data_IF_684873800923
#
_entry.id   IF_684873800923
#
_cell.length_a   1.000
_cell.length_b   1.000
_cell.length_c   1.000
_cell.angle_alpha   90.00
_cell.angle_beta   90.00
_cell.angle_gamma   90.00
#
_symmetry.space_group_name_H-M   'P 1'
#
loop_
_entity.id
_entity.type
_entity.pdbx_description
1 polymer ?
#
# COMPACT_ATOMS: atom_id res chain seq x y z
N UNK A 1 -34.05 -7.99 -11.92
CA UNK A 1 -33.97 -6.98 -13.01
C UNK A 1 -32.20 -6.58 -13.50
N UNK A 2 -32.23 -6.00 -14.65
CA UNK A 2 -31.15 -5.71 -15.39
C UNK A 2 -30.63 -4.41 -14.16
N UNK A 3 -29.60 -4.47 -13.79
CA UNK A 3 -28.69 -3.10 -13.28
C UNK A 3 -28.70 -2.08 -14.03
N UNK A 4 -29.00 -1.14 -13.92
CA UNK A 4 -28.86 0.13 -14.42
C UNK A 4 -27.55 0.73 -15.72
N UNK A 5 -26.64 0.19 -14.60
CA UNK A 5 -25.37 0.02 -15.53
C UNK A 5 -24.74 -0.72 -16.36
N UNK A 6 -25.79 -1.97 -16.56
CA UNK A 6 -25.96 -2.66 -17.93
C UNK A 6 -26.62 -1.95 -19.36
N UNK A 7 -27.29 -0.95 -19.17
CA UNK A 7 -27.34 -0.09 -20.22
C UNK A 7 -26.46 1.15 -21.06
N UNK A 8 -25.29 1.01 -20.28
CA UNK A 8 -24.57 1.80 -20.58
C UNK A 8 -23.82 1.70 -21.67
N UNK A 9 -23.61 2.52 -22.93
CA UNK A 9 -22.97 1.64 -24.05
C UNK A 9 -21.50 1.42 -23.40
N UNK A 10 -20.82 0.64 -24.68
CA UNK A 10 -19.87 -0.36 -24.56
C UNK A 10 -18.51 0.63 -24.46
N UNK A 11 -18.53 1.77 -24.97
CA UNK A 11 -17.68 2.89 -25.39
C UNK A 11 -17.40 3.98 -24.39
N UNK A 12 -18.45 3.98 -23.75
CA UNK A 12 -18.65 4.58 -21.86
C UNK A 12 -17.93 3.79 -21.09
N UNK A 13 -17.95 2.57 -21.02
CA UNK A 13 -17.35 1.96 -20.13
C UNK A 13 -16.09 1.59 -20.89
N UNK A 14 -15.45 1.63 -21.60
CA UNK A 14 -14.08 1.44 -21.67
C UNK A 14 -13.73 2.99 -22.20
N UNK A 15 -14.25 4.09 -21.91
CA UNK A 15 -13.76 5.22 -21.36
C UNK A 15 -13.39 5.60 -20.14
N UNK A 16 -13.96 4.69 -19.17
CA UNK A 16 -13.39 4.61 -17.57
C UNK A 16 -12.58 3.48 -17.68
N UNK A 17 -12.83 2.61 -18.31
CA UNK A 17 -11.40 1.28 -18.22
C UNK A 17 -10.29 2.06 -18.09
N UNK A 18 -10.24 2.51 -19.28
CA UNK A 18 -8.65 3.75 -19.59
C UNK A 18 -8.32 3.90 -18.74
N UNK A 19 -9.13 5.00 -17.19
CA UNK A 19 -8.25 5.42 -16.19
C UNK A 19 -8.24 4.54 -14.98
N UNK A 20 -8.32 3.26 -15.15
CA UNK A 20 -8.37 2.29 -14.10
C UNK A 20 -7.30 0.95 -14.32
N UNK A 21 -7.03 0.95 -13.33
CA UNK A 21 -5.65 -1.09 -13.37
C UNK A 21 -6.90 -1.82 -13.74
N UNK A 22 -6.06 -2.77 -14.40
CA UNK A 22 -6.88 -4.15 -14.68
C UNK A 22 -7.29 -4.56 -12.80
N UNK A 23 -6.43 -4.76 -11.64
CA UNK A 23 -7.00 -5.28 -10.85
C UNK A 23 -8.50 -4.83 -10.40
N UNK A 24 -8.75 -3.23 -10.22
CA UNK A 24 -9.81 -2.03 -10.02
C UNK A 24 -10.83 -3.17 -10.93
N UNK A 25 -10.97 -2.70 -12.59
CA UNK A 25 -11.21 -2.96 -13.28
C UNK A 25 -12.31 -4.72 -13.01
N UNK A 26 -11.17 -5.85 -13.01
CA UNK A 26 -11.56 -6.88 -12.71
C UNK A 26 -12.29 -7.28 -11.54
N UNK A 27 -11.92 -6.64 -10.16
CA UNK A 27 -12.49 -6.60 -8.72
C UNK A 27 -13.89 -6.15 -8.98
N UNK A 28 -14.04 -4.84 -9.70
CA UNK A 28 -15.40 -3.91 -9.64
C UNK A 28 -16.25 -4.31 -10.51
N UNK A 29 -16.27 -5.18 -11.65
CA UNK A 29 -16.82 -5.52 -12.77
C UNK A 29 -16.98 -7.21 -13.16
N UNK A 30 -16.05 -7.75 -12.67
CA UNK A 30 -16.11 -8.86 -12.89
C UNK A 30 -17.11 -9.85 -12.04
N UNK A 31 -18.04 -10.94 -12.72
CA UNK A 31 -19.44 -11.30 -12.23
C UNK A 31 -20.70 -10.34 -11.60
N UNK A 32 -20.14 -9.22 -11.85
CA UNK A 32 -21.86 -8.59 -11.59
C UNK A 32 -22.31 -8.56 -12.47
N UNK A 33 -22.53 -8.58 -13.90
CA UNK A 33 -23.51 -8.84 -14.65
C UNK A 33 -22.95 -9.74 -16.33
N UNK A 34 -23.61 -10.57 -16.86
CA UNK A 34 -23.48 -10.95 -18.20
C UNK A 34 -22.91 -10.29 -19.14
N UNK A 35 -23.50 -8.77 -19.13
CA UNK A 35 -22.97 -7.78 -19.87
C UNK A 35 -21.23 -7.21 -19.49
N UNK A 36 -21.03 -7.03 -18.23
CA UNK A 36 -19.65 -6.51 -17.68
C UNK A 36 -18.92 -7.68 -18.63
N UNK A 37 -19.49 -8.77 -18.10
CA UNK A 37 -18.34 -10.42 -18.47
C UNK A 37 -17.99 -10.28 -19.91
N UNK A 38 -19.02 -9.61 -20.84
CA UNK A 38 -18.47 -10.30 -22.38
C UNK A 38 -17.89 -8.57 -22.68
N UNK A 39 -18.40 -7.57 -21.82
CA UNK A 39 -17.26 -6.62 -22.12
C UNK A 39 -15.67 -6.93 -21.66
N UNK A 40 -15.40 -7.24 -20.31
CA UNK A 40 -14.15 -8.15 -19.91
C UNK A 40 -13.76 -8.70 -20.82
N UNK A 41 -14.29 -9.71 -21.56
CA UNK A 41 -13.82 -10.75 -22.43
C UNK A 41 -13.03 -10.49 -23.83
N UNK A 42 -13.44 -9.23 -24.19
CA UNK A 42 -13.32 -8.31 -25.38
C UNK A 42 -12.62 -7.03 -25.01
N UNK A 43 -12.38 -6.43 -23.53
CA UNK A 43 -11.43 -5.43 -23.57
C UNK A 43 -10.21 -5.89 -24.12
N UNK A 44 -9.14 -4.98 -24.25
CA UNK A 44 -7.82 -5.68 -24.74
C UNK A 44 -6.89 -4.21 -24.45
N UNK A 45 -7.16 -3.44 -23.07
CA UNK A 45 -6.44 -1.94 -23.11
C UNK A 45 -6.17 -2.34 -21.40
N UNK A 46 -5.81 -3.43 -21.07
CA UNK A 46 -5.64 -3.75 -19.60
C UNK A 46 -4.36 -2.81 -19.27
N UNK A 47 -4.19 -2.11 -17.96
CA UNK A 47 -2.75 -1.76 -17.60
C UNK A 47 -2.91 -2.48 -15.85
N UNK A 48 -1.50 -3.48 -16.52
CA UNK A 48 -1.35 -4.42 -15.33
C UNK A 48 -0.10 -3.34 -14.17
N UNK A 49 -0.95 -2.76 -12.64
CA UNK A 49 0.25 -2.77 -11.63
C UNK A 49 0.25 -3.67 -10.93
N UNK A 50 1.71 -4.00 -10.57
CA UNK A 50 2.31 -5.15 -9.72
C UNK A 50 3.26 -4.65 -8.80
N UNK A 51 3.23 -3.08 -8.90
CA UNK A 51 4.34 -2.56 -7.97
C UNK A 51 3.89 -2.55 -6.87
N UNK A 52 2.68 -2.45 -5.59
CA UNK A 52 2.33 -2.93 -4.56
C UNK A 52 0.83 -3.12 -4.61
N UNK A 53 0.61 -4.40 -4.48
CA UNK A 53 -0.54 -5.04 -4.88
C UNK A 53 -0.94 -6.31 -3.53
N UNK A 54 -2.52 -5.85 -3.10
CA UNK A 54 -2.93 -7.19 -2.84
C UNK A 54 -2.72 -8.51 -3.26
N UNK A 55 -2.33 -9.68 -2.71
CA UNK A 55 -2.44 -11.06 -3.09
C UNK A 55 -3.17 -11.43 -3.65
N UNK A 56 -4.60 -11.32 -3.12
CA UNK A 56 -6.02 -11.40 -3.69
C UNK A 56 -5.92 -10.89 -4.98
N UNK A 57 -5.52 -9.47 -5.21
CA UNK A 57 -5.75 -8.96 -6.29
C UNK A 57 -5.51 -9.34 -7.38
N UNK A 58 -3.98 -9.85 -7.18
CA UNK A 58 -2.90 -9.63 -7.52
C UNK A 58 -3.20 -11.85 -8.48
N UNK A 59 -3.46 -12.38 -7.61
CA UNK A 59 -4.18 -13.43 -8.20
C UNK A 59 -5.46 -13.77 -9.21
N UNK A 60 -6.39 -12.80 -8.48
CA UNK A 60 -7.40 -12.33 -9.48
C UNK A 60 -7.26 -12.05 -11.04
N UNK A 61 -5.98 -10.93 -11.07
CA UNK A 61 -6.08 -10.63 -12.25
C UNK A 61 -4.90 -11.93 -13.36
N UNK A 62 -4.03 -12.95 -12.30
CA UNK A 62 -3.40 -13.26 -13.38
C UNK A 62 -4.46 -14.98 -13.30
N UNK A 63 -5.74 -14.47 -12.80
CA UNK A 63 -6.39 -15.81 -13.03
C UNK A 63 -6.77 -15.41 -14.59
N UNK A 64 -7.95 -14.13 -14.54
CA UNK A 64 -8.80 -13.87 -15.38
C UNK A 64 -7.91 -12.84 -16.69
N UNK A 65 -7.03 -12.31 -16.58
CA UNK A 65 -6.35 -11.63 -18.08
C UNK A 65 -5.79 -12.99 -18.83
N UNK A 66 -6.14 -12.18 -20.11
CA UNK A 66 -5.14 -12.42 -21.43
C UNK A 66 -4.12 -12.31 -21.89
N UNK A 67 -2.83 -12.62 -21.91
CA UNK A 67 -2.00 -11.62 -22.22
C UNK A 67 -1.85 -10.86 -23.26
N UNK A 68 -2.73 -10.79 -24.45
CA UNK A 68 -3.35 -10.58 -25.44
C UNK A 68 -4.13 -8.92 -25.39
N UNK A 69 -4.51 -8.59 -23.97
CA UNK A 69 -5.46 -7.72 -23.43
C UNK A 69 -4.67 -6.93 -23.00
N UNK A 70 -3.06 -6.93 -22.51
CA UNK A 70 -2.63 -5.98 -21.92
C UNK A 70 -1.44 -5.13 -22.40
N UNK A 71 -1.46 -3.80 -22.47
CA UNK A 71 -0.73 -2.83 -23.32
C UNK A 71 -0.10 -2.20 -22.01
N UNK A 72 0.08 -2.51 -20.67
CA UNK A 72 1.29 -2.06 -19.73
C UNK A 72 1.22 -3.19 -18.60
N UNK A 73 2.58 -3.33 -18.30
CA UNK A 73 2.94 -4.14 -17.55
C UNK A 73 3.68 -3.92 -16.83
N UNK A 74 3.75 -3.64 -15.08
CA UNK A 74 4.70 -3.28 -14.17
C UNK A 74 4.72 -4.86 -13.49
N UNK A 75 5.85 -5.20 -13.47
CA UNK A 75 6.06 -6.80 -12.46
C UNK A 75 7.25 -5.72 -11.16
N UNK A 76 7.17 -5.98 -10.04
CA UNK A 76 7.80 -5.91 -8.85
C UNK A 76 8.09 -7.06 -8.06
N UNK A 77 9.32 -7.22 -7.43
CA UNK A 77 9.94 -8.34 -6.23
C UNK A 77 10.20 -7.18 -5.27
N UNK A 78 9.63 -5.95 -4.76
CA UNK A 78 9.75 -5.46 -3.56
C UNK A 78 9.38 -5.99 -2.32
N UNK A 79 9.92 -5.94 -1.35
CA UNK A 79 9.65 -5.92 0.09
C UNK A 79 8.41 -6.49 0.28
N UNK A 80 7.15 -5.57 0.00
CA UNK A 80 5.91 -5.67 -0.17
C UNK A 80 4.93 -6.91 -1.04
N UNK A 81 5.77 -6.94 -1.91
CA UNK A 81 5.38 -7.60 -3.52
C UNK A 81 6.33 -8.82 -3.91
N UNK A 82 7.39 -9.85 -2.26
CA UNK A 82 8.03 -10.56 -2.90
C UNK A 82 8.01 -12.24 -3.53
N UNK A 83 8.80 -12.03 -4.87
CA UNK A 83 8.58 -13.35 -5.89
C UNK A 83 7.47 -13.35 -6.46
N UNK A 84 6.75 -11.86 -6.74
CA UNK A 84 5.45 -12.14 -7.50
C UNK A 84 5.37 -12.00 -9.04
N UNK A 85 6.72 -11.63 -9.42
CA UNK A 85 7.23 -11.55 -10.62
C UNK A 85 7.79 -12.79 -11.27
N UNK A 86 8.07 -13.72 -10.39
CA UNK A 86 8.67 -15.46 -10.68
C UNK A 86 7.54 -16.02 -10.32
N UNK A 87 6.78 -15.78 -9.83
CA UNK A 87 4.71 -16.49 -9.91
C UNK A 87 4.39 -16.09 -11.21
N UNK A 88 4.26 -15.07 -11.39
CA UNK A 88 3.56 -14.36 -12.52
C UNK A 88 4.26 -15.28 -14.13
N UNK A 89 4.97 -15.35 -13.89
CA UNK A 89 6.15 -16.40 -15.25
C UNK A 89 5.72 -17.59 -15.75
N UNK A 90 6.03 -17.71 -14.37
CA UNK A 90 4.97 -19.43 -14.18
C UNK A 90 3.96 -19.47 -14.67
N UNK A 91 2.58 -18.43 -14.78
CA UNK A 91 1.85 -18.39 -15.32
C UNK A 91 1.94 -18.43 -16.92
N UNK A 92 2.26 -16.89 -17.12
CA UNK A 92 2.61 -16.41 -18.70
C UNK A 92 3.72 -16.51 -19.08
N UNK A 93 3.80 -16.71 -20.32
CA UNK A 93 4.98 -16.39 -20.99
C UNK A 93 4.97 -15.31 -21.72
N UNK A 94 6.23 -14.70 -21.87
CA UNK A 94 6.38 -13.38 -22.07
C UNK A 94 6.16 -13.24 -23.82
N UNK A 95 6.44 -13.59 -24.85
CA UNK A 95 5.65 -13.94 -26.16
C UNK A 95 4.33 -14.07 -25.96
N UNK A 96 3.82 -13.99 -25.19
CA UNK A 96 2.49 -13.82 -25.69
C UNK A 96 1.41 -12.81 -25.51
N UNK A 97 1.88 -11.97 -24.57
CA UNK A 97 1.87 -10.44 -24.80
C UNK A 97 1.69 -9.63 -25.63
N UNK A 98 1.49 -10.19 -27.03
CA UNK A 98 1.65 -9.26 -28.58
C UNK A 98 1.59 -7.67 -28.52
N UNK A 99 0.34 -7.36 -28.12
CA UNK A 99 0.28 -6.21 -27.59
C UNK A 99 0.83 -5.25 -26.17
N UNK A 100 1.66 -5.42 -25.57
CA UNK A 100 2.33 -4.86 -24.90
C UNK A 100 3.02 -3.88 -25.19
N UNK A 101 3.32 -2.64 -24.88
CA UNK A 101 3.79 -1.06 -25.12
C UNK A 101 4.36 -0.84 -24.57
N UNK A 102 3.93 -1.13 -22.88
CA UNK A 102 4.85 -0.39 -21.87
C UNK A 102 5.51 -1.74 -20.87
N UNK A 103 6.53 -1.88 -20.85
CA UNK A 103 6.85 -2.83 -19.52
C UNK A 103 7.94 -2.07 -18.29
N UNK A 104 7.62 -2.34 -17.61
CA UNK A 104 8.30 -1.72 -15.92
C UNK A 104 9.10 -3.11 -15.61
N UNK A 105 10.36 -3.12 -14.91
CA UNK A 105 10.61 -4.35 -13.93
C UNK A 105 11.40 -3.85 -12.71
N UNK A 106 10.96 -3.93 -11.52
CA UNK A 106 11.47 -3.21 -10.51
C UNK A 106 12.06 -4.26 -9.44
N UNK A 107 13.33 -4.43 -9.10
CA UNK A 107 13.83 -5.34 -8.42
C UNK A 107 13.58 -6.90 -8.93
N UNK A 108 13.28 -6.99 -10.21
CA UNK A 108 13.15 -8.45 -10.23
C UNK A 108 14.42 -9.12 -10.57
N UNK A 109 14.16 -10.29 -9.40
CA UNK A 109 15.76 -10.84 -9.51
C UNK A 109 15.82 -12.45 -9.98
N UNK A 110 16.92 -13.17 -10.41
CA UNK A 110 17.14 -14.05 -10.72
C UNK A 110 16.95 -15.20 -9.73
N UNK A 111 16.31 -15.55 -9.19
CA UNK A 111 16.36 -16.27 -7.58
C UNK A 111 16.90 -17.92 -8.08
N UNK A 112 15.92 -18.00 -9.19
CA UNK A 112 15.66 -19.56 -9.95
C UNK A 112 16.52 -19.55 -10.92
N UNK A 113 17.88 -20.32 -11.70
CA UNK A 113 18.32 -20.50 -12.78
C UNK A 113 17.44 -20.53 -13.96
N UNK A 114 16.19 -20.67 -14.02
CA UNK A 114 15.35 -21.39 -14.82
C UNK A 114 14.47 -19.88 -16.04
N UNK A 115 14.53 -18.63 -15.55
CA UNK A 115 13.67 -18.35 -16.47
C UNK A 115 14.52 -17.08 -17.07
N UNK A 116 14.64 -16.94 -18.14
CA UNK A 116 15.20 -16.47 -19.53
C UNK A 116 13.98 -14.95 -19.93
N UNK A 117 13.98 -13.77 -19.76
CA UNK A 117 13.21 -12.62 -20.70
C UNK A 117 13.79 -12.79 -21.93
N UNK A 118 12.99 -13.51 -22.54
CA UNK A 118 13.24 -13.10 -24.10
C UNK A 118 12.21 -11.93 -23.97
N UNK A 119 12.68 -10.72 -24.96
CA UNK A 119 11.61 -9.65 -24.60
C UNK A 119 11.49 -9.28 -26.41
N UNK A 120 12.52 -10.08 -27.28
CA UNK A 120 12.22 -9.69 -28.38
C UNK A 120 11.34 -10.13 -29.29
N UNK A 121 10.33 -10.96 -29.00
CA UNK A 121 9.37 -11.24 -29.70
C UNK A 121 8.09 -10.26 -29.21
N UNK A 122 8.73 -8.78 -28.35
CA UNK A 122 7.54 -7.92 -28.36
C UNK A 122 7.58 -7.02 -29.18
N UNK A 123 7.36 -7.25 -30.48
CA UNK A 123 7.75 -6.42 -31.16
C UNK A 123 6.19 -4.67 -31.19
N UNK A 124 5.89 -5.15 -30.64
CA UNK A 124 5.11 -3.77 -29.89
C UNK A 124 5.49 -3.15 -29.22
N UNK A 125 6.77 -3.49 -28.59
CA UNK A 125 7.04 -3.08 -27.14
C UNK A 125 7.60 -1.65 -27.62
N UNK A 126 7.28 -0.32 -26.66
CA UNK A 126 7.63 0.93 -27.28
C UNK A 126 9.13 1.57 -26.11
N UNK A 127 8.17 1.30 -25.13
CA UNK A 127 9.35 1.77 -23.51
C UNK A 127 9.36 0.38 -22.58
N UNK A 128 10.40 0.46 -22.13
CA UNK A 128 11.16 -0.40 -21.32
C UNK A 128 11.79 0.19 -19.78
N UNK A 129 11.13 0.19 -18.53
CA UNK A 129 11.66 0.76 -17.59
C UNK A 129 12.44 -0.41 -16.86
N UNK A 130 13.74 -0.24 -16.43
CA UNK A 130 14.18 -1.18 -15.36
C UNK A 130 14.75 -0.54 -14.44
N UNK A 131 14.45 -0.88 -13.04
CA UNK A 131 14.90 -0.57 -11.66
C UNK A 131 15.68 -2.13 -11.05
N UNK A 132 17.41 -1.72 -11.01
CA UNK A 132 17.77 -2.52 -10.80
C UNK A 132 18.75 -2.81 -9.36
N UNK A 133 18.88 -3.80 -8.80
CA UNK A 133 19.63 -3.85 -7.45
C UNK A 133 21.39 -4.40 -7.75
N UNK A 134 20.92 -5.39 -8.84
CA UNK A 134 22.39 -6.66 -9.23
C UNK A 134 22.44 -6.44 -10.84
N UNK A 135 23.27 -7.07 -11.38
CA UNK A 135 23.49 -7.20 -12.86
C UNK A 135 22.30 -7.46 -13.45
N UNK A 136 22.24 -7.68 -14.80
CA UNK A 136 20.45 -8.26 -15.84
C UNK A 136 21.37 -9.57 -16.76
N UNK A 137 21.79 -10.79 -15.84
CA UNK A 137 21.83 -11.79 -16.65
C UNK A 137 20.82 -12.41 -17.42
N UNK A 138 19.58 -12.08 -17.03
CA UNK A 138 18.18 -12.97 -17.38
C UNK A 138 17.84 -12.21 -18.59
N UNK A 139 17.96 -10.65 -18.70
CA UNK A 139 17.91 -10.54 -20.74
C UNK A 139 18.03 -11.10 -21.24
N UNK A 140 17.98 -11.69 -22.04
CA UNK A 140 18.84 -11.80 -23.22
C UNK A 140 18.79 -11.23 -24.42
N UNK A 141 17.60 -10.93 -25.00
CA UNK A 141 17.75 -9.98 -26.35
C UNK A 141 16.34 -9.12 -26.18
N UNK A 142 16.51 -7.80 -26.29
CA UNK A 142 15.56 -6.31 -26.67
C UNK A 142 15.27 -6.12 -27.96
N UNK A 143 14.10 -5.97 -28.08
CA UNK A 143 13.78 -5.12 -29.20
C UNK A 143 13.64 -3.66 -29.27
N UNK A 144 14.13 -2.99 -30.93
CA UNK A 144 14.02 -1.95 -30.68
C UNK A 144 13.01 -0.88 -30.32
N UNK A 145 13.45 -0.22 -28.97
CA UNK A 145 12.68 0.60 -28.37
C UNK A 145 13.00 2.35 -28.39
N UNK A 146 11.22 2.29 -28.65
CA UNK A 146 11.69 4.75 -28.60
C UNK A 146 12.17 4.90 -27.52
N UNK A 147 11.89 4.71 -26.43
CA UNK A 147 11.91 4.61 -24.73
C UNK A 147 12.91 3.54 -24.06
N UNK A 148 13.50 3.75 -23.29
CA UNK A 148 14.62 3.15 -22.54
C UNK A 148 15.16 4.04 -20.96
N UNK A 149 14.35 3.24 -20.06
CA UNK A 149 14.88 3.86 -18.81
C UNK A 149 15.48 2.85 -17.59
N UNK A 150 17.20 3.20 -17.27
CA UNK A 150 18.00 1.98 -16.67
C UNK A 150 18.43 2.97 -15.45
N UNK A 151 17.55 2.45 -13.99
CA UNK A 151 18.03 2.76 -12.48
C UNK A 151 18.42 1.76 -11.68
N UNK A 152 20.02 1.77 -11.74
CA UNK A 152 20.97 1.40 -10.41
C UNK A 152 20.87 1.98 -9.32
N UNK A 153 19.90 0.73 -8.43
CA UNK A 153 19.59 1.82 -6.82
C UNK A 153 21.19 1.02 -6.18
N UNK A 154 21.14 -0.07 -5.86
CA UNK A 154 22.61 -0.50 -5.03
C UNK A 154 23.98 -0.79 -5.62
N UNK A 155 23.84 -1.58 -6.63
CA UNK A 155 25.05 -2.00 -7.20
C UNK A 155 26.31 -1.07 -7.39
N UNK A 156 27.65 -1.11 -6.70
CA UNK A 156 28.60 -0.43 -7.15
C UNK A 156 29.87 -1.08 -8.19
N UNK A 157 28.97 -2.10 -8.95
CA UNK A 157 29.92 -2.99 -9.70
C UNK A 157 28.88 -3.44 -11.13
N UNK A 158 27.60 -2.38 -11.35
CA UNK A 158 27.09 -3.15 -12.61
C UNK A 158 27.59 -2.87 -14.20
N UNK A 159 27.76 -4.13 -14.46
CA UNK A 159 28.37 -3.68 -15.88
C UNK A 159 27.53 -4.05 -16.79
N UNK A 160 27.17 -2.98 -17.55
CA UNK A 160 26.67 -2.00 -18.80
C UNK A 160 26.89 -2.76 -20.26
N UNK A 161 28.36 -3.43 -19.98
CA UNK A 161 28.62 -3.54 -21.44
C UNK A 161 27.49 -4.89 -22.24
N UNK A 162 27.05 -5.74 -20.91
CA UNK A 162 26.06 -6.35 -21.92
C UNK A 162 24.85 -6.34 -22.36
N UNK A 163 24.61 -5.12 -21.89
CA UNK A 163 22.97 -4.77 -21.67
C UNK A 163 23.00 -3.88 -23.33
N UNK A 164 24.42 -2.90 -23.49
CA UNK A 164 24.64 -2.52 -24.97
C UNK A 164 25.09 -3.49 -25.95
N UNK A 165 25.07 -4.71 -26.02
CA UNK A 165 25.07 -6.16 -26.51
C UNK A 165 24.09 -6.53 -27.37
N UNK A 166 23.53 -6.06 -26.32
CA UNK A 166 21.69 -6.71 -26.64
C UNK A 166 20.50 -5.97 -27.07
N UNK A 167 20.85 -4.71 -26.74
CA UNK A 167 19.82 -3.40 -27.51
C UNK A 167 20.64 -3.02 -28.51
N UNK A 168 19.63 -2.59 -29.51
CA UNK A 168 19.50 -1.45 -30.90
C UNK A 168 19.19 -0.05 -30.24
N UNK A 169 20.12 1.01 -29.99
CA UNK A 169 20.03 2.60 -29.65
C UNK A 169 19.44 3.51 -30.71
N UNK A 170 19.18 2.88 -31.91
CA UNK A 170 19.29 3.46 -33.12
C UNK A 170 17.77 4.41 -33.48
N UNK A 171 16.87 3.21 -32.75
CA UNK A 171 15.41 4.01 -32.66
C UNK A 171 14.88 4.42 -31.73
N UNK A 172 15.65 4.89 -30.31
CA UNK A 172 15.73 5.82 -29.35
C UNK A 172 15.39 7.51 -29.44
N UNK A 173 14.75 7.99 -28.69
CA UNK A 173 13.91 8.98 -28.77
C UNK A 173 14.48 9.17 -27.10
N UNK A 174 14.19 8.76 -26.29
CA UNK A 174 14.19 8.86 -24.96
C UNK A 174 15.36 8.06 -24.03
N UNK A 175 16.11 8.47 -22.97
CA UNK A 175 17.26 7.69 -22.85
C UNK A 175 17.58 8.56 -21.27
N UNK A 176 17.12 7.49 -19.79
CA UNK A 176 16.90 7.91 -18.79
C UNK A 176 18.03 6.33 -18.22
N UNK A 177 19.35 6.88 -17.22
CA UNK A 177 20.31 6.41 -17.13
C UNK A 177 20.76 6.70 -15.41
N UNK A 178 21.26 6.00 -14.83
CA UNK A 178 21.57 6.43 -13.63
C UNK A 178 23.26 5.51 -13.11
N UNK A 179 24.00 5.99 -12.81
CA UNK A 179 25.15 5.53 -12.68
C UNK A 179 26.03 4.35 -13.94
N UNK A 180 26.01 4.69 -14.61
CA UNK A 180 26.71 4.32 -15.84
C UNK A 180 27.93 4.71 -16.23
N UNK A 181 29.05 3.88 -16.34
CA UNK A 181 30.18 3.92 -16.59
C UNK A 181 30.41 5.11 -17.93
N UNK A 182 31.33 5.85 -17.70
CA UNK A 182 31.83 6.68 -18.78
C UNK A 182 31.45 6.29 -19.78
N UNK A 183 32.82 4.96 -20.59
CA UNK A 183 32.93 4.50 -21.67
C UNK A 183 31.78 3.76 -22.03
N UNK A 184 30.65 3.46 -21.28
CA UNK A 184 29.54 2.70 -22.01
C UNK A 184 28.58 4.09 -21.91
N UNK A 185 28.54 5.47 -21.66
CA UNK A 185 27.71 6.15 -21.46
C UNK A 185 28.08 7.03 -22.75
N UNK A 186 29.64 6.99 -23.43
CA UNK A 186 30.24 7.43 -24.78
C UNK A 186 29.30 6.30 -25.89
N UNK A 187 29.36 4.99 -26.10
CA UNK A 187 29.30 4.70 -26.53
C UNK A 187 27.60 3.94 -26.93
N UNK A 188 27.02 4.35 -25.96
CA UNK A 188 25.57 4.04 -26.11
C UNK A 188 25.58 5.65 -26.69
N UNK A 189 25.73 6.46 -26.96
CA UNK A 189 25.59 7.95 -27.19
C UNK A 189 25.85 8.19 -28.72
N UNK A 190 27.07 7.51 -29.19
CA UNK A 190 27.39 6.75 -30.89
C UNK A 190 26.14 6.65 -31.39
N UNK A 191 25.77 5.95 -30.40
CA UNK A 191 24.73 4.23 -31.48
C UNK A 191 23.35 5.46 -31.66
N UNK A 192 22.51 6.15 -30.07
CA UNK A 192 21.56 6.53 -29.96
C UNK A 192 21.49 8.27 -31.17
N UNK A 193 21.61 7.83 -32.53
CA UNK A 193 21.13 9.31 -33.64
C UNK A 193 20.23 9.88 -33.59
N UNK A 194 18.78 8.90 -32.71
CA UNK A 194 17.14 9.50 -33.02
C UNK A 194 16.95 10.25 -31.23
N UNK A 195 18.41 10.51 -30.34
CA UNK A 195 17.58 11.03 -29.13
C UNK A 195 17.33 12.35 -29.17
N UNK A 196 16.25 12.45 -28.51
CA UNK A 196 15.77 14.05 -28.15
C UNK A 196 15.52 14.00 -26.86
N UNK A 197 15.55 13.11 -25.93
CA UNK A 197 15.78 13.24 -24.08
C UNK A 197 16.60 12.70 -23.67
N UNK A 198 17.62 13.15 -22.96
CA UNK A 198 18.64 12.20 -21.94
C UNK A 198 18.35 12.77 -20.79
N UNK A 199 17.92 11.98 -19.89
CA UNK A 199 18.11 12.01 -18.41
C UNK A 199 19.19 11.22 -17.78
N UNK A 200 20.24 11.91 -16.86
CA UNK A 200 21.18 10.86 -16.06
C UNK A 200 21.45 11.32 -14.69
N UNK A 201 21.32 10.08 -14.11
CA UNK A 201 21.40 10.71 -12.30
C UNK A 201 23.19 9.79 -12.40
N UNK A 202 23.79 10.92 -11.33
CA UNK A 202 25.04 10.39 -10.77
C UNK A 202 25.69 10.37 -9.10
N UNK A 203 25.83 9.20 -8.77
CA UNK A 203 26.64 8.97 -7.44
C UNK A 203 27.50 10.09 -7.12
N UNK A 204 28.77 10.54 -8.44
CA UNK A 204 29.54 11.36 -8.92
C UNK A 204 29.80 11.85 -10.00
N UNK A 205 29.72 12.70 -10.19
CA UNK A 205 29.68 13.62 -11.50
C UNK A 205 31.45 14.06 -11.70
N UNK A 206 32.33 13.44 -12.68
CA UNK A 206 33.50 13.91 -12.71
C UNK A 206 33.63 14.79 -14.15
N UNK A 207 35.24 14.98 -14.32
CA UNK A 207 35.40 15.80 -15.90
C UNK A 207 35.13 14.74 -17.07
N UNK A 208 35.17 13.53 -16.70
CA UNK A 208 35.26 12.69 -17.87
C UNK A 208 33.58 12.90 -18.50
N UNK A 209 33.01 12.45 -17.70
CA UNK A 209 31.57 12.57 -17.68
C UNK A 209 30.73 14.07 -18.59
N UNK A 210 31.44 14.97 -18.18
CA UNK A 210 31.10 16.76 -18.28
C UNK A 210 31.75 16.71 -19.90
N UNK A 211 32.73 15.60 -20.47
CA UNK A 211 33.37 15.89 -21.57
C UNK A 211 32.84 15.16 -22.68
N UNK A 212 32.36 14.18 -21.82
CA UNK A 212 31.20 13.26 -23.10
C UNK A 212 29.93 13.93 -23.24
N UNK A 213 29.24 14.44 -22.47
CA UNK A 213 27.93 15.40 -23.04
C UNK A 213 28.20 16.32 -23.66
N UNK A 214 29.64 17.39 -23.14
CA UNK A 214 29.87 18.39 -23.93
C UNK A 214 29.87 17.85 -25.26
N UNK A 215 30.95 17.15 -25.41
CA UNK A 215 31.30 16.25 -27.30
C UNK A 215 29.56 16.16 -28.00
N UNK A 216 28.95 15.53 -27.28
CA UNK A 216 27.71 15.05 -27.17
C UNK A 216 26.64 16.06 -27.64
N UNK A 217 26.53 16.90 -27.21
CA UNK A 217 26.02 18.39 -26.92
C UNK A 217 26.14 18.90 -28.49
N UNK A 218 27.66 19.05 -28.86
CA UNK A 218 28.44 19.86 -30.01
C UNK A 218 27.79 19.17 -31.18
N UNK A 219 28.14 17.71 -31.18
CA UNK A 219 27.29 17.13 -32.54
C UNK A 219 26.22 16.84 -32.44
N UNK A 220 25.15 17.31 -31.57
CA UNK A 220 23.93 17.22 -31.56
C UNK A 220 23.70 19.00 -32.65
N UNK A 221 24.14 19.64 -32.03
CA UNK A 221 24.14 20.80 -32.59
C UNK A 221 24.45 21.45 -33.98
N UNK A 222 25.03 20.49 -34.40
CA UNK A 222 25.83 20.10 -35.93
C UNK A 222 24.81 19.76 -36.73
N UNK A 223 24.07 18.61 -36.32
CA UNK A 223 22.76 18.31 -36.59
C UNK A 223 21.74 18.78 -36.79
N UNK A 224 21.27 20.20 -35.91
CA UNK A 224 20.66 21.21 -35.71
C UNK A 224 19.34 19.69 -35.20
N UNK A 225 19.76 18.80 -34.11
CA UNK A 225 18.70 18.47 -33.36
C UNK A 225 18.59 19.03 -31.93
N UNK A 226 17.44 19.08 -31.43
CA UNK A 226 17.31 19.63 -29.81
C UNK A 226 17.92 18.26 -29.11
N UNK A 227 18.44 18.54 -27.97
CA UNK A 227 18.54 17.03 -27.25
C UNK A 227 17.92 17.66 -25.77
N UNK A 228 16.68 17.19 -25.12
CA UNK A 228 17.09 18.13 -23.33
C UNK A 228 17.76 17.10 -22.89
N UNK A 229 18.69 17.76 -21.99
CA UNK A 229 19.51 17.30 -21.51
C UNK A 229 18.93 17.44 -19.52
N UNK A 230 18.56 16.92 -18.94
CA UNK A 230 18.59 16.66 -17.12
C UNK A 230 19.68 15.52 -16.57
N UNK A 231 20.07 16.40 -15.67
CA UNK A 231 20.99 16.12 -14.62
C UNK A 231 20.62 16.14 -13.27
N UNK A 232 21.16 15.13 -12.90
CA UNK A 232 20.61 14.66 -11.44
C UNK A 232 21.63 14.28 -10.69
N UNK A 233 22.36 14.74 -9.54
CA UNK A 233 23.12 13.71 -8.48
C UNK A 233 22.65 13.47 -7.66
N UNK A 234 22.69 12.16 -7.29
CA UNK A 234 22.12 11.06 -6.28
C UNK A 234 22.54 11.78 -4.46
N UNK A 235 22.20 12.61 -3.98
CA UNK A 235 22.43 13.01 -3.03
C UNK A 235 21.68 11.76 -2.52
N UNK A 236 22.52 10.90 -1.75
CA UNK A 236 21.32 9.73 -0.84
C UNK A 236 20.58 10.34 0.13
N UNK A 237 19.57 9.95 -0.11
CA UNK A 237 18.02 10.26 0.39
C UNK A 237 18.31 10.65 1.90
N UNK A 238 18.24 11.98 2.13
CA UNK A 238 17.60 12.09 3.67
C UNK A 238 16.81 11.24 4.10
N UNK A 239 16.45 10.25 4.59
CA UNK A 239 15.43 9.24 5.27
C UNK A 239 14.39 10.39 5.52
N UNK A 240 13.57 10.97 4.41
CA UNK A 240 12.38 11.67 4.60
C UNK A 240 11.64 10.35 5.77
N UNK A 241 11.53 10.17 6.92
CA UNK A 241 9.97 9.54 7.68
C UNK A 241 8.84 10.30 6.93
N UNK A 242 8.44 9.37 6.14
CA UNK A 242 6.71 9.53 5.98
C UNK A 242 6.10 9.03 6.76
N UNK A 243 5.55 9.76 7.82
CA UNK A 243 4.25 9.14 8.29
C UNK A 243 3.22 8.87 7.25
N UNK A 244 2.94 7.39 7.45
CA UNK A 244 2.05 7.25 7.00
C UNK A 244 0.81 6.77 7.86
N UNK A 245 -0.41 6.93 7.72
CA UNK A 245 -1.63 6.60 8.79
C UNK A 245 -1.75 5.14 8.72
N UNK A 246 -1.63 4.93 10.14
CA UNK A 246 -1.23 3.11 10.71
C UNK A 246 -2.99 2.62 11.06
N UNK A 247 -3.66 1.99 10.14
CA UNK A 247 -4.58 1.22 10.85
C UNK A 247 -4.35 0.52 11.73
N UNK A 248 -5.36 0.68 12.82
CA UNK A 248 -5.76 -0.50 14.62
C UNK A 248 -5.84 -1.71 13.43
N UNK A 249 -4.78 -2.84 14.31
CA UNK A 249 -4.46 -4.57 13.76
C UNK A 249 -5.15 -4.70 14.94
N UNK A 250 -4.83 -4.81 15.94
CA UNK A 250 -5.64 -5.81 17.15
C UNK A 250 -5.26 -4.94 18.52
N UNK A 251 -6.09 -5.32 19.48
CA UNK A 251 -5.99 -5.03 20.57
C UNK A 251 -5.54 -6.49 21.65
N UNK A 252 -4.85 -6.40 22.25
CA UNK A 252 -4.52 -7.18 23.50
C UNK A 252 -5.33 -6.81 24.56
N UNK A 253 -5.78 -8.00 25.05
CA UNK A 253 -6.44 -7.92 26.65
C UNK A 253 -6.06 -8.92 27.59
N UNK A 254 -5.67 -8.75 28.86
CA UNK A 254 -5.89 -9.87 29.91
C UNK A 254 -6.78 -10.50 30.30
N UNK A 255 -7.02 -11.78 30.83
CA UNK A 255 -8.53 -12.07 31.34
C UNK A 255 -8.37 -13.47 32.46
N UNK A 256 -8.64 -13.73 33.16
CA UNK A 256 -8.78 -14.70 33.99
C UNK A 256 -8.99 -16.32 33.99
N UNK A 257 -9.93 -15.90 32.88
CA UNK A 257 -10.43 -17.17 32.26
C UNK A 257 -10.99 -17.37 30.79
N UNK A 258 -10.08 -17.75 29.71
CA UNK A 258 -10.05 -17.49 28.50
C UNK A 258 -10.74 -18.16 27.86
N UNK A 259 -11.57 -19.47 28.53
CA UNK A 259 -12.29 -20.00 27.92
C UNK A 259 -14.39 -19.44 28.08
N UNK A 260 -14.18 -18.83 29.22
CA UNK A 260 -14.86 -18.26 29.85
C UNK A 260 -14.83 -16.63 29.03
N UNK A 261 -13.62 -15.89 28.37
CA UNK A 261 -14.71 -14.81 27.96
C UNK A 261 -14.39 -15.19 26.65
N UNK A 262 -13.51 -16.11 26.07
CA UNK A 262 -13.95 -16.46 24.45
C UNK A 262 -15.55 -16.36 24.43
N UNK A 263 -15.84 -17.09 24.90
CA UNK A 263 -17.38 -17.67 24.95
C UNK A 263 -18.50 -16.36 24.98
N UNK A 264 -17.99 -15.57 26.22
CA UNK A 264 -18.84 -14.36 26.41
C UNK A 264 -18.86 -13.23 25.16
N UNK A 265 -17.34 -12.97 24.96
CA UNK A 265 -17.46 -11.85 23.74
C UNK A 265 -17.92 -12.55 22.73
N UNK A 266 -17.40 -13.78 22.24
CA UNK A 266 -18.60 -14.41 21.20
C UNK A 266 -20.00 -13.74 21.34
N UNK A 267 -20.54 -14.58 22.77
CA UNK A 267 -22.13 -14.36 22.34
C UNK A 267 -22.75 -12.85 22.77
N UNK A 268 -21.85 -12.32 23.55
CA UNK A 268 -22.20 -10.70 24.11
C UNK A 268 -22.00 -9.73 23.26
N UNK A 269 -20.62 -9.55 22.79
CA UNK A 269 -20.27 -8.65 21.71
C UNK A 269 -20.32 -8.98 20.61
N UNK A 270 -20.87 -10.48 20.15
CA UNK A 270 -20.80 -10.80 18.38
C UNK A 270 -19.13 -11.14 17.65
N UNK A 271 -18.10 -11.02 18.84
CA UNK A 271 -17.21 -11.11 17.96
C UNK A 271 -16.82 -12.33 17.55
N UNK A 272 -16.38 -12.34 16.81
CA UNK A 272 -15.88 -13.95 15.60
C UNK A 272 -14.11 -14.95 16.30
N UNK A 273 -14.43 -16.29 16.74
CA UNK A 273 -13.31 -16.86 17.08
C UNK A 273 -12.29 -17.00 16.00
N UNK A 274 -10.86 -16.42 15.32
CA UNK A 274 -10.09 -16.86 14.35
C UNK A 274 -8.93 -18.01 15.24
N UNK A 275 -8.90 -18.04 16.56
CA UNK A 275 -7.91 -19.07 17.17
C UNK A 275 -8.11 -19.13 18.25
N UNK A 276 -9.05 -20.63 18.48
CA UNK A 276 -8.94 -21.66 20.23
C UNK A 276 -7.69 -21.46 21.00
N UNK A 277 -8.33 -21.25 22.52
CA UNK A 277 -7.14 -20.53 23.24
C UNK A 277 -5.97 -22.02 23.29
N UNK A 278 -4.29 -21.02 22.60
CA UNK A 278 -3.23 -22.50 22.53
C UNK A 278 -2.46 -22.10 23.87
N UNK A 279 -1.71 -23.40 24.55
CA UNK A 279 -1.67 -23.46 25.60
C UNK A 279 0.42 -23.07 24.81
N UNK A 280 1.24 -21.91 26.23
CA UNK A 280 2.23 -21.93 25.23
C UNK A 280 3.05 -21.90 26.69
N UNK A 281 3.98 -22.46 26.35
CA UNK A 281 5.23 -22.39 27.58
C UNK A 281 6.33 -21.52 27.17
N UNK A 282 6.61 -20.75 27.84
CA UNK A 282 8.20 -19.84 27.48
C UNK A 282 9.44 -20.14 27.99
N UNK A 283 9.01 -20.96 26.66
CA UNK A 283 10.54 -21.63 26.88
C UNK A 283 11.52 -21.56 24.95
N UNK A 284 12.50 -22.26 24.76
CA UNK A 284 12.59 -22.46 23.35
C UNK A 284 12.07 -23.37 22.44
N UNK A 285 11.31 -24.27 22.77
CA UNK A 285 10.38 -25.24 22.48
C UNK A 285 10.00 -24.71 21.06
N UNK A 286 9.28 -23.37 21.28
CA UNK A 286 9.39 -22.62 19.64
C UNK A 286 9.18 -21.65 19.91
N UNK A 287 8.35 -20.84 18.24
CA UNK A 287 8.97 -19.82 18.09
C UNK A 287 8.14 -18.88 19.18
N UNK A 288 6.92 -19.18 19.36
CA UNK A 288 6.18 -18.39 20.11
C UNK A 288 6.84 -17.70 21.77
N UNK A 289 7.46 -19.40 22.16
CA UNK A 289 8.09 -19.40 23.52
C UNK A 289 9.49 -18.38 23.25
N UNK A 290 10.12 -18.57 22.48
CA UNK A 290 11.48 -17.46 22.12
C UNK A 290 10.79 -15.74 22.22
N UNK A 291 9.61 -15.97 21.73
CA UNK A 291 9.26 -13.93 21.03
C UNK A 291 9.10 -13.81 22.61
N UNK A 292 7.84 -14.79 23.56
CA UNK A 292 7.92 -14.35 24.59
C UNK A 292 8.72 -14.18 25.59
N UNK A 293 9.56 -14.89 25.34
CA UNK A 293 11.20 -14.80 26.27
C UNK A 293 12.07 -13.42 26.15
N UNK A 294 11.66 -13.23 25.06
CA UNK A 294 11.84 -11.77 25.09
C UNK A 294 11.05 -10.51 25.48
N UNK A 295 9.92 -10.62 25.72
CA UNK A 295 8.74 -9.83 26.54
C UNK A 295 8.76 -9.65 27.50
N UNK A 296 9.00 -10.83 28.07
CA UNK A 296 8.79 -10.88 29.83
C UNK A 296 9.35 -11.32 30.61
N UNK A 297 9.98 -11.10 31.89
CA UNK A 297 11.01 -11.09 32.52
C UNK A 297 10.82 -12.74 32.87
N UNK A 298 11.96 -13.42 33.35
CA UNK A 298 12.46 -14.74 33.41
C UNK A 298 11.18 -15.77 34.01
N UNK A 299 10.47 -14.86 35.50
CA UNK A 299 9.51 -15.32 36.18
C UNK A 299 8.38 -16.07 35.37
N UNK A 300 8.08 -15.50 34.41
CA UNK A 300 6.89 -15.73 33.36
C UNK A 300 7.10 -16.97 32.50
N UNK A 301 6.01 -18.16 33.01
CA UNK A 301 6.32 -19.63 32.50
C UNK A 301 5.02 -19.96 31.65
N UNK A 302 4.25 -19.60 31.19
CA UNK A 302 3.14 -20.01 30.76
C UNK A 302 1.64 -18.84 30.76
N UNK A 303 1.43 -19.01 29.15
CA UNK A 303 0.43 -18.62 29.21
C UNK A 303 -0.45 -18.90 27.90
N UNK A 304 -2.08 -18.72 28.12
CA UNK A 304 -3.22 -19.29 27.06
C UNK A 304 -3.17 -17.83 26.62
N UNK A 305 -3.19 -18.34 25.30
CA UNK A 305 -3.61 -17.49 23.77
C UNK A 305 -4.80 -18.03 22.72
N UNK A 306 -5.74 -16.71 23.05
CA UNK A 306 -6.95 -16.84 21.68
C UNK A 306 -7.12 -15.95 20.98
N UNK A 307 -7.45 -15.66 19.60
CA UNK A 307 -7.42 -14.85 18.99
C UNK A 307 -8.92 -14.63 18.40
N UNK A 308 -9.57 -13.63 18.56
CA UNK A 308 -11.00 -13.41 17.81
C UNK A 308 -11.21 -11.88 17.33
N UNK A 309 -11.80 -11.71 16.32
CA UNK A 309 -12.21 -9.99 15.62
C UNK A 309 -13.66 -9.57 15.94
N UNK A 310 -13.46 -8.60 16.09
CA UNK A 310 -14.87 -7.72 15.92
C UNK A 310 -15.47 -7.49 14.68
N UNK A 311 -16.27 -7.06 14.93
CA UNK A 311 -17.40 -6.43 13.86
C UNK A 311 -16.97 -6.04 12.72
N UNK A 312 -15.65 -5.15 13.01
CA UNK A 312 -15.15 -4.09 11.74
C UNK A 312 -13.46 -4.80 11.22
N UNK A 313 -13.60 -6.27 11.88
CA UNK A 313 -12.36 -6.33 10.90
C UNK A 313 -10.83 -6.57 12.28
N UNK A 314 -10.89 -5.73 12.96
CA UNK A 314 -10.20 -5.74 14.18
C UNK A 314 -9.83 -6.42 15.07
N UNK A 315 -8.82 -6.99 15.20
CA UNK A 315 -8.06 -8.24 15.92
C UNK A 315 -8.38 -8.02 17.62
N UNK A 316 -8.75 -9.29 18.11
CA UNK A 316 -8.83 -9.20 20.00
C UNK A 316 -8.44 -10.23 20.25
N UNK A 317 -7.28 -10.29 20.90
CA UNK A 317 -6.25 -10.85 21.69
C UNK A 317 -6.91 -11.42 22.96
N UNK A 318 -6.87 -12.66 23.33
CA UNK A 318 -7.21 -12.73 24.67
C UNK A 318 -5.68 -13.43 25.67
N UNK A 319 -5.01 -12.68 26.48
CA UNK A 319 -4.06 -13.53 27.22
C UNK A 319 -4.61 -14.03 28.44
N UNK A 320 -4.50 -15.18 28.83
CA UNK A 320 -4.62 -15.91 30.47
C UNK A 320 -3.32 -15.98 30.62
N UNK A 321 -2.69 -15.39 31.33
CA UNK A 321 -1.56 -15.97 32.43
C UNK A 321 -1.67 -16.83 33.21
N UNK A 322 -0.78 -17.97 32.98
CA UNK A 322 -1.06 -19.23 34.22
C UNK A 322 0.38 -19.52 35.36
N UNK A 323 1.15 -18.87 34.56
CA UNK A 323 2.61 -18.53 35.63
C UNK A 323 3.38 -17.64 35.54
N UNK A 324 3.16 -16.48 36.43
CA UNK A 324 2.08 -16.45 37.15
C UNK A 324 1.13 -15.86 37.04
N UNK A 325 -0.38 -16.44 37.50
CA UNK A 325 -1.47 -16.66 37.22
C UNK A 325 -1.80 -14.78 37.19
N UNK A 326 -3.02 -14.69 35.86
CA UNK A 326 -3.73 -13.42 35.75
C UNK A 326 -4.46 -13.31 37.09
N UNK A 327 -4.40 -11.67 37.56
CA UNK A 327 -5.05 -11.62 39.11
C UNK A 327 -6.15 -10.43 38.47
N UNK A 328 -7.52 -10.56 38.94
CA UNK A 328 -8.22 -9.36 38.59
C UNK A 328 -7.72 -8.42 39.29
N UNK A 329 -7.95 -6.94 39.32
CA UNK A 329 -7.43 -6.04 40.15
C UNK A 329 -8.23 -5.99 41.40
N UNK A 330 -7.93 -5.79 42.79
CA UNK A 330 -8.86 -5.22 43.53
C UNK A 330 -9.06 -4.71 43.99
N UNK A 331 -9.84 -3.90 43.15
CA UNK A 331 -10.65 -2.99 43.68
C UNK A 331 -12.01 -3.28 42.45
N UNK A 332 -13.50 -2.74 43.27
CA UNK A 332 -14.63 -2.85 43.59
C UNK A 332 -15.22 -1.69 41.88
N UNK A 333 -13.85 -1.26 41.55
CA UNK A 333 -13.88 -0.09 40.80
C UNK A 333 -12.60 -0.16 39.31
N UNK A 334 -13.14 0.36 38.05
CA UNK A 334 -11.57 0.05 37.17
C UNK A 334 -10.57 1.59 37.77
N UNK A 335 -9.56 0.63 37.52
CA UNK A 335 -8.16 1.51 37.96
C UNK A 335 -8.26 2.43 36.87
N UNK A 336 -8.35 4.10 36.99
CA UNK A 336 -8.39 4.92 36.51
C UNK A 336 -7.18 5.88 36.55
N UNK A 337 -6.61 6.09 37.37
CA UNK A 337 -5.19 6.59 37.63
C UNK A 337 -4.21 5.90 37.29
N UNK A 338 -4.17 4.36 36.71
CA UNK A 338 -3.12 4.04 35.62
C UNK A 338 -3.07 4.42 34.80
N UNK A 339 -1.57 4.68 34.11
CA UNK A 339 -1.30 5.10 32.71
C UNK A 339 -1.62 3.98 32.09
N UNK A 340 -2.25 3.62 31.09
CA UNK A 340 -1.88 2.49 30.24
C UNK A 340 -3.42 2.40 28.91
N UNK A 341 -4.12 1.50 28.57
CA UNK A 341 -5.41 1.15 28.07
C UNK A 341 -6.10 1.28 29.21
N UNK A 342 -7.09 2.04 28.78
CA UNK A 342 -8.45 2.79 29.57
C UNK A 342 -9.08 1.52 29.65
N UNK A 343 -9.91 1.60 28.33
CA UNK A 343 -11.14 1.06 28.05
C UNK A 343 -10.80 0.67 26.52
N UNK A 344 -11.67 -0.64 26.25
CA UNK A 344 -12.27 -0.79 24.59
C UNK A 344 -13.14 -0.06 24.52
N UNK A 345 -14.03 0.20 22.97
CA UNK A 345 -14.69 0.38 22.49
C UNK A 345 -15.87 -0.19 21.62
N UNK A 346 -17.39 -0.63 21.45
CA UNK A 346 -17.88 -1.16 20.49
C UNK A 346 -18.63 -0.22 20.35
N UNK A 347 -19.44 -0.18 19.11
CA UNK A 347 -20.36 0.57 18.50
C UNK A 347 -21.88 -0.26 18.31
N UNK A 348 -22.86 -0.36 19.09
CA UNK A 348 -23.94 -0.77 18.84
C UNK A 348 -25.52 0.28 18.50
N UNK A 349 -25.92 -0.13 17.74
CA UNK A 349 -27.55 0.98 17.38
C UNK A 349 -28.15 1.04 18.76
N UNK A 350 -28.19 0.17 19.54
CA UNK A 350 -29.41 -0.24 20.50
C UNK A 350 -27.86 -0.34 22.25
N UNK A 351 -27.63 0.72 22.38
CA UNK A 351 -26.74 0.57 24.14
C UNK A 351 -27.49 -0.05 24.65
N UNK A 352 -28.32 0.74 25.33
CA UNK A 352 -29.18 0.01 26.52
C UNK A 352 -29.64 -1.50 26.01
N UNK A 353 -29.94 -1.87 25.04
CA UNK A 353 -29.54 -3.53 24.84
C UNK A 353 -28.51 -4.24 25.57
N UNK A 354 -27.49 -3.88 24.98
CA UNK A 354 -26.40 -4.74 24.66
C UNK A 354 -26.12 -4.40 26.45
N UNK A 355 -25.79 -3.14 27.23
CA UNK A 355 -26.24 -2.86 29.07
C UNK A 355 -26.73 -4.12 29.69
N UNK A 356 -28.16 -4.35 28.93
CA UNK A 356 -28.85 -5.00 29.98
C UNK A 356 -28.28 -6.62 29.42
N UNK A 357 -27.85 -7.07 28.58
CA UNK A 357 -26.64 -8.50 28.43
C UNK A 357 -25.95 -8.62 29.03
N UNK A 358 -24.95 -7.25 28.88
CA UNK A 358 -23.39 -7.05 29.51
C UNK A 358 -24.08 -7.89 31.53
N UNK A 359 -24.91 -7.22 31.78
CA UNK A 359 -25.03 -7.24 33.24
C UNK A 359 -26.02 -8.50 33.93
N UNK A 360 -26.63 -9.01 32.58
CA UNK A 360 -27.32 -10.27 32.80
C UNK A 360 -26.36 -11.36 32.79
N UNK A 361 -25.05 -10.95 32.14
CA UNK A 361 -23.85 -12.40 31.71
C UNK A 361 -23.06 -11.80 32.83
N UNK A 362 -23.20 -11.31 34.06
CA UNK A 362 -22.01 -11.26 34.85
C UNK A 362 -21.36 -9.97 35.21
N UNK A 363 -21.36 -9.36 34.30
CA UNK A 363 -20.74 -7.70 33.82
C UNK A 363 -21.60 -6.46 35.33
N UNK A 364 -21.34 -4.96 34.88
CA UNK A 364 -21.00 -4.19 35.36
C UNK A 364 -21.74 -3.21 34.50
N UNK A 365 -22.57 -2.02 34.81
CA UNK A 365 -23.06 -0.62 34.13
C UNK A 365 -22.38 -0.03 35.84
N UNK A 366 -21.55 1.23 35.05
CA UNK A 366 -21.20 1.76 35.62
C UNK A 366 -21.31 3.52 35.33
N UNK A 367 -22.07 3.80 34.47
CA UNK A 367 -22.93 4.91 34.47
C UNK A 367 -23.99 4.61 33.62
N UNK A 368 -25.10 5.95 34.05
CA UNK A 368 -26.31 5.71 32.67
C UNK A 368 -26.02 5.71 31.01
N UNK A 369 -27.15 5.23 30.72
CA UNK A 369 -26.51 5.90 29.11
C UNK A 369 -27.07 6.98 28.91
N UNK A 370 -25.91 7.83 28.34
CA UNK A 370 -26.25 9.63 28.21
C UNK A 370 -26.00 10.19 26.97
N UNK A 371 -26.75 10.90 26.68
CA UNK A 371 -26.15 11.71 24.99
C UNK A 371 -25.61 12.30 25.24
N UNK A 372 -24.45 11.96 25.16
CA UNK A 372 -22.78 12.82 24.92
C UNK A 372 -22.98 14.06 24.45
N UNK A 373 -23.30 14.58 23.86
CA UNK A 373 -23.59 15.78 23.68
C UNK A 373 -25.32 16.45 23.48
N UNK A 374 -25.54 17.70 24.11
CA UNK A 374 -26.76 18.36 24.30
C UNK A 374 -27.37 18.80 22.77
N UNK A 375 -28.71 18.02 22.95
CA UNK A 375 -29.12 17.96 21.31
C UNK A 375 -29.03 17.46 20.52
N UNK A 376 -27.87 16.28 20.53
CA UNK A 376 -27.75 14.71 19.61
C UNK A 376 -28.38 13.77 20.05
N UNK A 377 -28.21 12.80 19.14
CA UNK A 377 -28.72 11.25 19.58
C UNK A 377 -27.79 10.27 19.77
N UNK A 378 -26.00 10.83 19.93
CA UNK A 378 -25.12 10.19 20.47
C UNK A 378 -24.98 10.20 21.96
N UNK A 379 -25.87 8.45 21.86
CA UNK A 379 -25.55 8.10 22.98
C UNK A 379 -24.16 6.92 23.51
N UNK A 380 -23.77 7.02 24.73
CA UNK A 380 -22.92 6.55 25.26
C UNK A 380 -22.35 5.89 26.83
N UNK A 381 -22.32 4.51 26.95
CA UNK A 381 -22.35 4.28 28.55
C UNK A 381 -21.04 3.36 28.93
N UNK A 382 -20.61 2.98 30.14
CA UNK A 382 -19.81 2.39 30.36
C UNK A 382 -20.14 1.35 31.42
N UNK A 383 -19.33 0.04 30.93
CA UNK A 383 -19.66 -0.87 32.03
C UNK A 383 -18.29 -1.91 31.89
N UNK A 384 -18.44 -2.73 32.91
CA UNK A 384 -17.40 -3.39 32.80
C UNK A 384 -18.09 -5.03 32.62
N UNK A 385 -16.82 -5.62 31.79
CA UNK A 385 -17.16 -7.19 31.18
C UNK A 385 -16.74 -8.22 32.88
N UNK A 386 -17.51 -9.11 32.56
CA UNK A 386 -16.81 -10.26 33.87
C UNK A 386 -15.70 -10.07 34.62
N UNK A 387 -14.87 -9.78 33.50
CA UNK A 387 -13.65 -10.07 33.35
C UNK A 387 -12.62 -8.83 34.43
N UNK A 388 -13.84 -7.93 34.23
CA UNK A 388 -13.20 -6.53 34.89
C UNK A 388 -12.68 -5.45 33.92
N UNK A 389 -12.64 -5.82 33.28
CA UNK A 389 -12.11 -4.87 32.02
C UNK A 389 -13.19 -4.05 31.52
N UNK A 390 -12.87 -2.56 31.21
CA UNK A 390 -13.98 -1.32 31.01
C UNK A 390 -13.94 -1.45 29.62
N UNK A 391 -15.39 -1.48 29.38
CA UNK A 391 -16.36 -1.43 28.25
C UNK A 391 -16.81 -0.23 27.77
N UNK A 392 -16.74 0.79 26.84
CA UNK A 392 -17.41 1.74 26.67
C UNK A 392 -18.51 1.41 25.35
N UNK A 393 -19.84 1.42 25.11
CA UNK A 393 -20.63 1.64 24.35
C UNK A 393 -21.16 2.93 23.56
N UNK A 394 -20.89 2.95 22.12
CA UNK A 394 -21.46 3.96 21.62
C UNK A 394 -22.22 3.39 20.34
N UNK A 395 -23.16 4.80 20.62
CA UNK A 395 -24.56 4.16 19.17
C UNK A 395 -24.10 4.96 18.24
N UNK A 396 -22.60 5.04 17.98
CA UNK A 396 -21.98 5.63 16.20
C UNK A 396 -20.79 5.66 16.43
N UNK A 397 -20.24 5.51 15.31
CA UNK A 397 -18.30 5.16 15.62
C UNK A 397 -17.75 6.47 15.79
N UNK A 398 -16.45 6.16 16.05
CA UNK A 398 -15.61 7.09 17.26
C UNK A 398 -15.33 8.44 16.06
N UNK A 399 -15.09 8.18 14.52
CA UNK A 399 -14.99 9.18 13.94
C UNK A 399 -16.22 10.31 13.68
N UNK A 400 -17.63 9.45 13.48
CA UNK A 400 -18.54 10.57 13.54
C UNK A 400 -18.96 11.37 14.38
N UNK A 401 -18.58 10.77 15.88
CA UNK A 401 -18.78 11.03 16.97
C UNK A 401 -17.64 12.39 17.59
N UNK A 402 -16.50 12.57 16.83
CA UNK A 402 -15.43 13.76 16.77
C UNK A 402 -15.46 14.37 16.09
N UNK A 403 -15.40 14.24 14.81
CA UNK A 403 -15.46 14.99 13.55
C UNK A 403 -15.94 16.32 13.64
N UNK A 404 -15.43 16.77 12.98
CA UNK A 404 -16.33 18.44 12.98
C UNK A 404 -16.85 19.04 14.14
N UNK A 405 -16.18 18.63 15.23
CA UNK A 405 -16.88 19.07 16.28
C UNK A 405 -15.77 20.24 17.16
N UNK A 406 -15.85 21.44 17.62
CA UNK A 406 -15.39 22.82 18.35
C UNK A 406 -14.94 21.86 19.39
N UNK A 407 -13.67 22.74 20.30
CA UNK A 407 -13.30 22.04 21.25
C UNK A 407 -13.97 22.63 22.40
N UNK A 408 -14.93 23.52 22.21
CA UNK A 408 -15.93 24.39 23.47
C UNK A 408 -16.76 23.34 23.94
N UNK A 409 -17.19 22.78 23.13
CA UNK A 409 -18.57 22.20 23.10
C UNK A 409 -18.97 21.01 24.18
N UNK A 410 -17.86 20.62 24.75
CA UNK A 410 -18.15 19.49 26.24
C UNK A 410 -18.63 20.37 27.44
N UNK A 411 -18.22 21.90 27.51
CA UNK A 411 -18.67 22.72 28.53
C UNK A 411 -20.07 23.12 28.60
N UNK A 412 -20.89 23.55 27.31
CA UNK A 412 -22.14 23.91 27.82
C UNK A 412 -22.98 23.34 27.82
N UNK A 413 -23.67 23.78 28.79
CA UNK A 413 -24.74 23.49 29.41
C UNK A 413 -26.17 24.26 28.91
N UNK A 414 -27.21 23.43 27.74
CA UNK A 414 -28.31 24.17 27.55
C UNK A 414 -28.39 25.15 27.11
N UNK A 415 -27.74 25.82 26.04
CA UNK A 415 -27.59 27.30 24.92
C UNK A 415 -27.59 27.14 23.97
N UNK A 416 -28.24 27.11 23.16
CA UNK A 416 -28.26 27.30 21.76
C UNK A 416 -28.15 28.52 21.09
N UNK A 417 -26.55 28.41 20.37
CA UNK A 417 -26.62 29.42 19.38
C UNK A 417 -26.02 28.51 18.16
N UNK A 418 -26.16 28.89 16.86
CA UNK A 418 -25.65 28.08 15.68
C UNK A 418 -24.93 29.54 14.93
N UNK A 419 -23.60 29.26 15.68
CA UNK A 419 -23.07 30.72 15.07
C UNK A 419 -22.52 30.16 13.78
N UNK A 420 -22.86 30.62 12.86
CA UNK A 420 -22.33 30.28 11.18
C UNK A 420 -20.83 30.44 11.07
N UNK A 421 -20.24 29.59 10.67
CA UNK A 421 -19.12 29.57 10.54
C UNK A 421 -18.50 30.89 9.46
N UNK A 422 -17.56 31.62 10.02
CA UNK A 422 -16.94 32.84 9.56
C UNK A 422 -15.26 32.21 8.84
N UNK A 423 -15.86 32.96 8.08
CA UNK A 423 -15.13 32.83 6.63
C UNK A 423 -13.45 32.76 6.29
N UNK A 424 -12.71 32.42 8.07
CA UNK A 424 -10.94 32.72 8.36
C UNK A 424 -10.26 31.44 7.55
N UNK A 425 -10.56 30.24 7.45
CA UNK A 425 -9.85 29.57 6.92
C UNK A 425 -9.19 29.39 4.98
N UNK A 426 -9.98 30.76 4.65
CA UNK A 426 -9.08 30.37 2.98
C UNK A 426 -7.95 31.50 3.10
N UNK A 427 -7.84 32.16 4.02
CA UNK A 427 -6.57 32.91 3.97
C UNK A 427 -4.88 32.75 4.27
N UNK A 428 -4.67 31.23 4.03
CA UNK A 428 -3.26 30.61 5.26
C UNK A 428 -2.74 29.73 3.50
N UNK A 429 -3.47 29.95 2.46
CA UNK A 429 -3.20 29.12 1.29
C UNK A 429 -2.65 29.86 0.48
N UNK A 430 -2.36 31.32 0.46
CA UNK A 430 -1.91 32.35 -0.19
C UNK A 430 -0.13 32.88 -0.43
N UNK A 431 0.63 32.53 0.62
CA UNK A 431 2.04 32.85 0.61
C UNK A 431 2.91 32.40 0.48
N UNK A 432 2.50 30.75 -0.50
CA UNK A 432 3.43 29.75 -0.46
C UNK A 432 4.04 29.42 -2.16
N UNK A 433 3.12 30.67 -2.96
CA UNK A 433 2.81 30.80 -4.17
C UNK A 433 3.49 31.68 -5.28
N UNK A 434 4.66 32.32 -4.36
CA UNK A 434 5.30 33.56 -5.06
C UNK A 434 6.80 33.34 -5.48
N UNK A 435 7.62 31.69 -5.65
CA UNK A 435 8.57 31.97 -5.57
C UNK A 435 8.74 30.50 -7.05
N UNK A 436 7.41 30.27 -7.51
CA UNK A 436 7.64 29.39 -8.41
C UNK A 436 7.08 29.78 -9.93
N UNK A 437 6.98 31.19 -10.50
CA UNK A 437 6.39 31.80 -11.18
C UNK A 437 7.15 32.26 -12.35
N UNK A 438 8.84 31.96 -11.88
CA UNK A 438 10.07 32.14 -13.00
C UNK A 438 10.26 31.13 -14.00
N UNK A 439 9.50 29.82 -14.07
CA UNK A 439 10.22 28.65 -14.88
C UNK A 439 8.87 28.30 -15.53
N UNK A 440 8.41 28.97 -16.05
CA UNK A 440 6.99 28.81 -17.12
C UNK A 440 6.97 29.32 -18.25
N UNK A 441 7.60 30.57 -18.79
CA UNK A 441 7.58 31.53 -20.26
C UNK A 441 9.07 31.16 -20.74
N UNK A 442 8.73 30.38 -21.59
CA UNK A 442 9.47 30.10 -22.89
C UNK A 442 9.72 28.64 -22.89
N UNK A 443 8.31 27.82 -23.64
CA UNK A 443 8.25 27.14 -24.62
C UNK A 443 7.15 26.68 -25.32
N UNK A 444 6.55 28.07 -26.50
CA UNK A 444 5.84 27.86 -27.35
C UNK A 444 6.75 28.17 -28.97
N UNK A 445 7.04 27.31 -29.73
CA UNK A 445 5.79 27.51 -30.64
C UNK A 445 5.38 26.30 -31.82
N UNK A 446 4.40 26.28 -32.83
CA UNK A 446 3.99 25.92 -34.26
C UNK A 446 3.64 24.62 -34.28
#
# INVERSE_FOLDING_TARGET
MPFFFDRLPVEIVYIIFNYLWAHEILYAFYRISDYFNRVLSHYDYFLINFESIRKSHFDLVCRLIKPEQVISLILSDKTDTPYQSSWFLSIFRMKNFTRLRALKLIEVNDNSKSFSFDLYNLQHLVSLEIDVKTDLPWINSIPPLKRLSINILSCEHFNIKRLTTRISFEQLHQLSLSNCPATELQRILSQAIRLTSLKMSFKYLNNEYINILANFHQEQSTKSTLVYLSLSIDVAPTEQITTYARPMNHIGISVTDINAALTWYREVLGFTVLVAPVDIIVDNSTDMGILLSQMFPPEMKRVKMAHMTAGNGVGFELFQFIDPPTQRPNTSSFEYSRAGLFHICVTDPEPENLVRRIVATGGKQLSPVLTVFSGEIYQAVYCLDPFGNLVEIMATSYERQMSNRDSNVTNQSGGHTLTSRSSKSQQLVSIGFHIYLLTLFFCRPS
#
